data_IF_038313915359
#
_entry.id   IF_038313915359
#
_cell.length_a   1.000
_cell.length_b   1.000
_cell.length_c   1.000
_cell.angle_alpha   90.00
_cell.angle_beta   90.00
_cell.angle_gamma   90.00
#
_symmetry.space_group_name_H-M   'P 1'
#
loop_
_entity.id
_entity.type
_entity.pdbx_description
1 polymer ?
#
# COMPACT_ATOMS: atom_id res chain seq x y z
N UNK A 1 -8.84 -6.53 8.20
CA UNK A 1 -8.14 -5.11 8.52
C UNK A 1 -7.66 -5.53 10.06
N UNK A 2 -6.52 -4.79 10.47
CA UNK A 2 -6.57 -4.74 11.83
C UNK A 2 -6.53 -3.11 12.43
N UNK A 3 -6.59 -2.84 13.38
CA UNK A 3 -6.37 -1.50 14.11
C UNK A 3 -5.23 -1.69 14.90
N UNK A 4 -4.61 -0.91 14.09
CA UNK A 4 -3.15 -0.31 15.05
C UNK A 4 -3.18 1.21 15.32
N UNK A 5 -3.03 1.30 16.59
CA UNK A 5 -2.36 2.26 17.63
C UNK A 5 -1.62 2.15 18.12
N UNK A 6 -0.44 3.35 18.27
CA UNK A 6 1.52 3.52 18.65
C UNK A 6 2.24 1.91 17.96
N UNK A 7 2.13 1.57 16.73
CA UNK A 7 2.47 -0.07 16.71
C UNK A 7 2.02 -0.85 17.54
N UNK A 8 0.78 -1.13 18.07
CA UNK A 8 0.07 -2.21 18.82
C UNK A 8 -0.90 -2.52 17.92
N UNK A 9 -1.14 -3.74 17.54
CA UNK A 9 -2.41 -4.46 16.94
C UNK A 9 -3.59 -4.26 18.00
N UNK A 10 -4.49 -3.69 17.62
CA UNK A 10 -6.08 -3.90 18.48
C UNK A 10 -7.11 -5.06 17.96
N UNK A 11 -6.50 -6.08 19.21
CA UNK A 11 -6.67 -7.45 18.60
C UNK A 11 -8.14 -8.04 19.34
N UNK A 12 -9.32 -7.32 19.15
CA UNK A 12 -10.62 -7.33 19.77
C UNK A 12 -12.08 -6.82 18.10
N UNK A 13 -12.61 -7.32 18.66
CA UNK A 13 -13.78 -7.02 17.53
C UNK A 13 -14.46 -5.67 17.87
N UNK A 14 -14.60 -4.80 16.93
CA UNK A 14 -15.43 -4.02 17.65
C UNK A 14 -16.73 -3.46 18.28
N UNK A 15 -17.30 -4.64 18.02
CA UNK A 15 -18.75 -4.54 19.63
C UNK A 15 -18.06 -5.50 20.85
N UNK A 16 -17.21 -5.60 20.78
CA UNK A 16 -16.65 -6.16 22.16
C UNK A 16 -15.82 -5.08 22.92
N UNK A 17 -15.22 -3.60 21.95
CA UNK A 17 -15.09 -2.76 22.47
C UNK A 17 -15.67 -1.97 23.20
N UNK A 18 -16.84 -1.85 22.04
CA UNK A 18 -18.32 -1.28 22.66
C UNK A 18 -18.72 -1.08 23.75
N UNK A 19 -18.64 -3.29 23.81
CA UNK A 19 -19.04 -3.29 25.10
C UNK A 19 -18.81 -3.32 26.57
N UNK A 20 -17.05 -3.05 26.32
CA UNK A 20 -16.34 -2.90 27.44
C UNK A 20 -16.58 -1.47 27.91
N UNK A 21 -16.27 -0.16 26.66
CA UNK A 21 -16.62 1.06 26.93
C UNK A 21 -18.25 1.06 27.85
N UNK A 22 -19.22 0.31 27.39
CA UNK A 22 -20.35 0.33 28.14
C UNK A 22 -20.12 0.54 29.58
N UNK A 23 -19.38 -1.19 29.74
CA UNK A 23 -19.14 -1.74 31.20
C UNK A 23 -18.51 -0.67 32.14
N UNK A 24 -17.67 0.09 31.77
CA UNK A 24 -16.56 0.83 32.15
C UNK A 24 -17.01 1.94 32.56
N UNK A 25 -18.30 2.54 31.48
CA UNK A 25 -18.60 3.90 32.24
C UNK A 25 -20.25 4.05 32.73
N UNK A 26 -20.68 2.69 32.77
CA UNK A 26 -22.07 2.57 33.59
C UNK A 26 -23.31 3.62 32.84
N UNK A 27 -22.58 4.13 31.79
CA UNK A 27 -23.59 4.79 30.87
C UNK A 27 -24.75 3.52 29.49
N UNK A 28 -26.12 4.22 28.88
CA UNK A 28 -26.51 3.74 28.88
C UNK A 28 -26.14 3.84 27.09
N UNK A 29 -25.01 3.65 26.90
CA UNK A 29 -24.59 3.66 25.46
C UNK A 29 -24.59 2.84 24.50
N UNK A 30 -25.00 2.91 23.57
CA UNK A 30 -25.15 1.82 22.11
C UNK A 30 -25.75 1.08 22.19
N UNK A 31 -27.19 1.18 23.09
CA UNK A 31 -28.20 0.64 23.03
C UNK A 31 -28.77 -0.61 22.17
N UNK A 32 -28.39 -0.61 20.88
CA UNK A 32 -28.70 -1.26 19.43
C UNK A 32 -27.60 -1.46 18.76
N UNK A 33 -26.40 -2.53 18.96
CA UNK A 33 -25.38 -2.59 18.11
C UNK A 33 -25.76 -3.26 16.58
N UNK A 34 -26.03 -3.07 15.89
CA UNK A 34 -26.35 -3.45 14.31
C UNK A 34 -25.44 -3.50 13.68
N UNK A 35 -25.25 -4.43 12.78
CA UNK A 35 -24.19 -5.12 11.83
C UNK A 35 -24.90 -4.67 9.95
N UNK A 36 -24.51 -3.93 9.00
CA UNK A 36 -25.42 -3.61 8.01
C UNK A 36 -24.13 -3.31 7.22
N UNK A 37 -24.14 -4.17 6.03
CA UNK A 37 -22.87 -4.39 4.84
C UNK A 37 -21.75 -3.99 6.05
N UNK A 38 -20.26 -3.14 5.62
CA UNK A 38 -19.38 -2.95 6.24
C UNK A 38 -19.08 -2.06 7.68
N UNK A 39 -20.67 -2.12 8.07
CA UNK A 39 -20.47 -0.98 8.96
C UNK A 39 -21.32 -1.69 10.56
N UNK A 40 -20.56 -1.48 11.60
CA UNK A 40 -21.13 -1.38 12.95
C UNK A 40 -22.31 -0.43 12.90
N UNK A 41 -23.19 0.09 13.36
CA UNK A 41 -24.50 0.95 13.29
C UNK A 41 -24.94 0.80 14.80
N UNK A 42 -24.22 2.23 15.74
CA UNK A 42 -24.78 2.59 17.32
C UNK A 42 -25.22 3.87 17.12
N UNK A 43 -26.01 3.76 17.97
CA UNK A 43 -26.36 5.22 18.65
C UNK A 43 -25.12 5.97 19.06
N UNK A 44 -25.36 7.33 18.62
CA UNK A 44 -24.69 8.49 18.39
C UNK A 44 -23.93 9.10 20.00
N UNK A 45 -22.92 9.38 20.66
CA UNK A 45 -22.53 9.73 21.76
C UNK A 45 -22.84 11.15 21.49
N UNK A 46 -22.60 11.52 20.72
CA UNK A 46 -21.94 12.62 20.88
C UNK A 46 -23.71 13.60 21.06
N UNK A 47 -24.72 13.25 20.25
CA UNK A 47 -26.09 14.07 19.91
C UNK A 47 -26.57 13.34 21.23
N UNK A 48 -27.79 13.16 21.62
CA UNK A 48 -29.07 13.32 22.76
C UNK A 48 -28.38 12.20 23.96
N UNK A 49 -27.58 12.26 23.88
CA UNK A 49 -26.52 11.73 24.86
C UNK A 49 -26.39 10.42 24.91
N UNK A 50 -26.80 10.13 23.47
CA UNK A 50 -26.10 8.38 23.13
C UNK A 50 -27.47 7.92 23.38
N UNK A 51 -28.84 8.60 23.60
CA UNK A 51 -30.62 7.83 23.76
C UNK A 51 -31.26 8.17 22.67
N UNK A 52 -30.95 8.29 21.16
CA UNK A 52 -31.46 8.36 20.13
C UNK A 52 -32.08 7.12 20.03
N UNK A 53 -33.77 7.12 19.59
CA UNK A 53 -34.60 6.30 19.15
C UNK A 53 -34.17 5.39 17.97
N UNK A 54 -32.95 6.01 16.58
CA UNK A 54 -32.97 5.01 16.40
C UNK A 54 -31.23 5.53 15.80
N UNK A 55 -30.55 4.54 15.73
CA UNK A 55 -29.31 4.91 15.60
C UNK A 55 -28.45 5.19 14.54
N UNK A 56 -27.84 6.14 14.85
CA UNK A 56 -27.42 7.09 12.72
C UNK A 56 -26.14 7.33 13.11
N UNK A 57 -24.84 6.22 13.62
CA UNK A 57 -23.78 6.74 13.48
C UNK A 57 -22.77 4.79 13.56
N UNK A 58 -22.27 5.50 12.42
CA UNK A 58 -21.66 3.95 12.16
C UNK A 58 -20.54 3.98 11.96
N UNK A 59 -19.69 2.52 12.41
CA UNK A 59 -17.90 2.37 12.71
C UNK A 59 -17.86 1.59 11.48
N UNK A 60 -16.79 1.87 10.93
CA UNK A 60 -16.70 1.31 9.59
C UNK A 60 -16.02 0.24 9.89
N UNK A 61 -16.11 -1.35 9.56
CA UNK A 61 -15.29 -2.51 9.56
C UNK A 61 -15.10 -3.33 7.88
N UNK A 62 -14.93 -2.86 7.24
CA UNK A 62 -14.62 -3.07 5.54
C UNK A 62 -13.47 -2.74 5.17
N UNK A 63 -13.05 -3.52 4.07
CA UNK A 63 -11.94 -3.29 3.59
C UNK A 63 -11.65 -2.26 2.60
N UNK A 64 -12.47 -0.89 2.06
CA UNK A 64 -12.37 -0.12 1.32
C UNK A 64 -10.91 0.69 1.49
N UNK A 65 -10.15 0.78 0.20
CA UNK A 65 -9.01 1.52 0.72
C UNK A 65 -9.25 2.97 0.57
N UNK A 66 -10.92 3.48 0.63
CA UNK A 66 -10.76 5.00 0.86
C UNK A 66 -11.33 5.53 2.39
N UNK A 67 -12.01 4.51 3.24
CA UNK A 67 -12.15 4.31 4.20
C UNK A 67 -11.35 3.78 5.39
N UNK A 68 -10.58 4.65 5.97
CA UNK A 68 -9.67 3.57 7.53
C UNK A 68 -10.85 2.71 8.17
N UNK A 69 -10.22 1.71 8.59
CA UNK A 69 -11.09 0.60 9.62
C UNK A 69 -11.14 1.31 11.29
N UNK A 70 -12.30 1.48 11.36
CA UNK A 70 -12.75 1.83 12.96
C UNK A 70 -13.24 3.58 12.71
N UNK A 71 -12.86 3.78 11.52
CA UNK A 71 -13.82 5.59 11.12
C UNK A 71 -15.22 5.41 11.82
N UNK A 72 -15.53 6.33 12.39
CA UNK A 72 -16.81 6.56 13.10
C UNK A 72 -17.48 8.20 12.26
N UNK A 73 -18.72 7.50 12.11
CA UNK A 73 -19.08 8.39 11.16
C UNK A 73 -20.79 8.30 11.73
N UNK A 74 -21.10 9.94 11.91
CA UNK A 74 -22.71 10.09 12.48
C UNK A 74 -23.33 10.98 11.53
N UNK A 75 -24.29 10.11 10.49
CA UNK A 75 -25.12 11.01 9.56
C UNK A 75 -25.94 11.81 10.17
N UNK A 76 -26.29 11.72 11.64
CA UNK A 76 -27.37 13.54 11.76
C UNK A 76 -26.52 14.50 12.18
N UNK A 77 -25.29 14.32 12.85
CA UNK A 77 -24.61 15.59 14.06
C UNK A 77 -23.57 15.54 12.71
N UNK A 78 -22.94 15.25 12.06
CA UNK A 78 -21.88 15.18 11.70
C UNK A 78 -20.80 14.37 11.99
N UNK A 79 -20.60 14.33 13.24
CA UNK A 79 -19.84 13.27 13.95
C UNK A 79 -18.55 12.72 13.20
N UNK A 80 -17.26 13.13 12.87
CA UNK A 80 -16.17 12.15 12.13
C UNK A 80 -15.25 12.16 12.81
N UNK A 81 -14.84 10.86 13.20
CA UNK A 81 -13.37 10.44 14.25
C UNK A 81 -13.46 9.18 14.00
N UNK A 82 -11.64 9.00 14.20
CA UNK A 82 -11.07 7.70 14.74
C UNK A 82 -11.63 7.06 15.64
N UNK A 83 -11.36 5.23 15.85
CA UNK A 83 -11.91 4.93 16.95
C UNK A 83 -12.14 5.56 18.28
N UNK A 84 -10.36 5.47 18.26
CA UNK A 84 -9.73 6.05 20.18
C UNK A 84 -10.37 7.00 20.00
N UNK A 85 -10.67 8.28 19.34
CA UNK A 85 -11.42 9.32 20.06
C UNK A 85 -12.88 9.13 19.80
N UNK A 86 -13.42 7.61 19.62
CA UNK A 86 -14.92 7.89 19.94
C UNK A 86 -14.75 7.17 21.32
N UNK A 87 -13.39 6.45 21.60
CA UNK A 87 -13.75 6.05 22.95
C UNK A 87 -13.40 6.85 24.09
N UNK A 88 -12.20 7.73 23.71
CA UNK A 88 -11.97 9.43 24.51
C UNK A 88 -13.60 9.49 24.81
N UNK A 89 -14.19 10.77 24.10
CA UNK A 89 -15.36 11.09 24.20
C UNK A 89 -16.37 10.26 24.99
N UNK A 90 -16.65 8.94 24.87
CA UNK A 90 -17.21 8.27 25.85
C UNK A 90 -16.74 8.31 27.15
N UNK A 91 -15.88 8.41 27.37
CA UNK A 91 -14.93 8.66 28.69
C UNK A 91 -14.60 10.08 29.43
N UNK A 92 -14.99 11.30 28.00
CA UNK A 92 -14.76 12.57 28.69
C UNK A 92 -13.55 12.46 28.69
N UNK A 93 -12.47 12.22 28.02
CA UNK A 93 -11.68 12.21 27.99
C UNK A 93 -10.82 12.61 26.74
N UNK A 94 -8.83 13.27 27.01
CA UNK A 94 -8.32 13.61 25.27
C UNK A 94 -8.14 12.14 24.73
N UNK A 95 -7.51 12.53 23.77
CA UNK A 95 -7.38 11.41 22.43
C UNK A 95 -6.26 10.38 23.40
N UNK A 96 -5.52 11.05 23.87
CA UNK A 96 -4.30 10.05 24.28
C UNK A 96 -4.82 9.23 25.39
N UNK A 97 -6.06 9.11 26.09
CA UNK A 97 -6.25 8.42 26.87
C UNK A 97 -6.61 7.17 25.87
N UNK A 98 -7.87 7.48 24.88
CA UNK A 98 -8.29 6.72 24.06
C UNK A 98 -7.78 5.52 23.51
N UNK A 99 -6.41 6.48 22.85
CA UNK A 99 -5.86 5.64 22.42
C UNK A 99 -4.98 4.60 23.61
N UNK A 100 -4.28 4.77 24.88
CA UNK A 100 -3.68 3.88 26.23
C UNK A 100 -5.21 3.27 26.11
N UNK A 101 -6.29 3.45 26.28
CA UNK A 101 -7.08 2.79 26.70
C UNK A 101 -7.18 1.33 25.93
N UNK A 102 -7.33 1.55 24.58
CA UNK A 102 -7.63 0.80 23.76
C UNK A 102 -6.46 -0.10 23.57
N UNK A 103 -4.95 -0.10 23.72
CA UNK A 103 -4.08 -0.71 23.99
C UNK A 103 -4.04 -1.60 24.99
N UNK A 104 -4.43 -0.98 26.46
CA UNK A 104 -4.02 -1.52 27.67
C UNK A 104 -5.12 -2.63 27.40
N UNK A 105 -6.19 -2.85 27.42
CA UNK A 105 -6.95 -3.89 27.22
C UNK A 105 -6.76 -4.67 26.33
N UNK A 106 -6.77 -4.59 24.64
CA UNK A 106 -7.02 -4.96 23.31
C UNK A 106 -5.91 -5.21 22.75
N UNK A 107 -4.91 -4.66 22.87
CA UNK A 107 -3.52 -4.43 22.49
C UNK A 107 -3.03 -5.53 22.75
N UNK A 108 -2.22 -6.43 21.86
CA UNK A 108 -1.74 -7.77 21.83
C UNK A 108 -0.07 -6.74 21.91
N UNK A 109 0.56 -6.59 23.10
CA UNK A 109 1.75 -6.06 23.08
C UNK A 109 2.41 -7.59 22.67
N UNK A 110 4.09 -7.07 21.71
CA UNK A 110 4.32 -7.71 21.27
C UNK A 110 5.29 -8.07 22.32
N UNK A 111 4.68 -8.89 23.21
CA UNK A 111 6.04 -9.79 24.17
C UNK A 111 6.70 -10.42 23.35
N UNK A 112 8.13 -10.50 22.98
CA UNK A 112 9.26 -11.35 23.03
C UNK A 112 8.74 -11.90 24.22
N UNK A 113 8.03 -12.90 24.42
CA UNK A 113 7.61 -14.59 24.99
C UNK A 113 8.57 -14.97 23.98
N UNK A 114 10.29 -14.78 24.76
CA UNK A 114 11.12 -16.01 24.64
C UNK A 114 10.15 -17.73 25.22
N UNK A 115 9.28 -17.77 24.60
CA UNK A 115 8.82 -19.60 24.70
C UNK A 115 10.35 -20.14 24.09
N UNK A 116 10.61 -20.77 25.00
CA UNK A 116 11.65 -21.71 24.33
C UNK A 116 10.83 -22.63 23.82
N UNK A 117 10.27 -22.39 22.67
CA UNK A 117 9.64 -23.55 22.08
C UNK A 117 10.95 -23.61 20.66
N UNK A 118 11.15 -25.40 20.50
CA UNK A 118 12.38 -24.84 19.99
C UNK A 118 12.57 -24.51 18.50
N UNK A 119 13.37 -24.19 18.66
CA UNK A 119 13.65 -23.19 17.36
C UNK A 119 12.66 -24.02 15.71
N UNK A 120 11.90 -23.22 15.65
CA UNK A 120 11.25 -23.16 14.80
C UNK A 120 11.86 -22.02 13.80
N UNK A 121 12.71 -22.70 13.18
CA UNK A 121 13.59 -21.87 11.98
C UNK A 121 12.53 -21.47 10.97
N UNK A 122 12.54 -19.78 11.58
CA UNK A 122 11.41 -18.90 11.16
C UNK A 122 12.01 -18.10 10.23
N UNK A 123 13.49 -18.74 9.47
CA UNK A 123 14.09 -17.91 8.59
C UNK A 123 13.80 -18.81 7.11
N UNK A 124 13.17 -19.98 7.33
CA UNK A 124 12.55 -20.39 6.06
C UNK A 124 11.28 -19.89 5.92
N UNK A 125 11.38 -18.72 5.34
CA UNK A 125 10.20 -18.13 4.56
C UNK A 125 9.83 -19.54 3.68
N UNK A 126 8.81 -19.34 3.41
CA UNK A 126 8.32 -21.00 2.26
C UNK A 126 9.34 -20.54 1.15
N UNK A 127 9.84 -20.92 0.46
CA UNK A 127 10.49 -20.91 -0.96
C UNK A 127 9.19 -19.94 -1.77
N UNK A 128 10.13 -18.81 -2.16
CA UNK A 128 8.79 -17.97 -3.23
C UNK A 128 8.65 -19.07 -4.54
N UNK A 129 7.78 -19.43 -4.88
CA UNK A 129 7.40 -20.10 -5.56
C UNK A 129 8.02 -19.79 -7.16
N UNK A 130 8.57 -20.34 -7.35
CA UNK A 130 9.40 -19.74 -9.27
C UNK A 130 8.38 -20.31 -10.15
N UNK A 131 7.67 -19.29 -11.02
CA UNK A 131 7.06 -19.67 -12.04
C UNK A 131 8.02 -20.32 -13.29
N UNK A 132 7.35 -21.39 -14.01
CA UNK A 132 7.93 -21.46 -14.86
C UNK A 132 7.75 -20.52 -16.52
N UNK A 133 9.06 -20.43 -17.05
CA UNK A 133 8.44 -18.79 -17.76
C UNK A 133 7.69 -19.28 -19.14
N UNK A 134 7.55 -20.50 -19.42
CA UNK A 134 7.02 -21.16 -20.10
C UNK A 134 5.27 -20.29 -20.53
N UNK A 135 4.93 -20.21 -18.98
CA UNK A 135 3.99 -19.71 -18.55
C UNK A 135 3.36 -18.33 -19.44
N UNK A 136 4.43 -17.44 -19.92
CA UNK A 136 4.08 -16.21 -20.56
C UNK A 136 4.08 -16.01 -21.78
N UNK A 137 4.04 -17.22 -22.83
CA UNK A 137 3.67 -17.78 -23.98
C UNK A 137 2.03 -17.18 -24.05
N UNK A 138 1.26 -17.68 -22.92
CA UNK A 138 -0.10 -17.71 -22.73
C UNK A 138 -0.42 -16.39 -23.06
N UNK A 139 0.46 -14.86 -22.82
CA UNK A 139 0.23 -13.84 -22.34
C UNK A 139 0.43 -12.85 -23.80
N UNK A 140 1.55 -13.77 -24.77
CA UNK A 140 2.33 -12.99 -25.84
C UNK A 140 1.49 -12.65 -26.86
N UNK A 141 0.55 -11.41 -26.22
CA UNK A 141 -0.01 -10.58 -27.13
C UNK A 141 -0.35 -9.37 -26.93
N UNK A 142 -0.04 -8.67 -28.49
CA UNK A 142 -0.58 -6.98 -28.13
C UNK A 142 -2.01 -6.80 -27.67
N UNK A 143 -1.67 -5.71 -27.12
CA UNK A 143 -3.28 -5.43 -27.09
C UNK A 143 -3.12 -3.43 -27.29
N UNK A 144 -4.05 -2.86 -28.09
CA UNK A 144 -3.82 -1.17 -27.71
C UNK A 144 -3.69 -0.69 -26.94
N UNK A 145 -4.06 -0.96 -25.98
CA UNK A 145 -3.85 -0.40 -24.64
C UNK A 145 -2.34 0.26 -24.43
N UNK A 146 -1.08 -0.47 -24.28
CA UNK A 146 0.05 -0.51 -24.48
C UNK A 146 0.41 0.77 -25.12
N UNK A 147 -0.19 0.71 -26.15
CA UNK A 147 0.26 2.11 -27.15
C UNK A 147 -0.82 3.24 -26.29
N UNK A 148 -1.26 3.25 -25.87
CA UNK A 148 -2.67 4.55 -25.49
C UNK A 148 -1.68 5.08 -23.96
N UNK A 149 -1.32 3.71 -23.83
CA UNK A 149 -0.08 3.73 -22.11
C UNK A 149 1.59 4.50 -22.71
N UNK A 150 1.16 4.90 -23.82
CA UNK A 150 2.76 5.64 -24.94
C UNK A 150 3.63 4.25 -24.60
N UNK A 151 3.78 2.82 -24.01
CA UNK A 151 4.89 2.06 -24.14
C UNK A 151 5.01 1.99 -25.58
N UNK A 152 6.34 1.67 -26.34
CA UNK A 152 7.11 1.38 -27.08
C UNK A 152 6.73 -0.05 -27.23
N UNK A 153 6.77 -0.25 -28.81
CA UNK A 153 6.87 -1.59 -28.90
C UNK A 153 8.65 -2.14 -28.67
N UNK A 154 9.25 -1.68 -28.32
CA UNK A 154 11.01 -2.42 -28.29
C UNK A 154 10.55 -3.16 -27.16
N UNK A 155 10.20 -1.97 -25.89
CA UNK A 155 10.03 -1.72 -24.04
C UNK A 155 8.67 -2.84 -24.15
N UNK A 156 8.30 -3.26 -24.54
CA UNK A 156 6.82 -4.35 -24.03
C UNK A 156 7.47 -5.12 -24.67
N UNK A 157 8.21 -6.17 -26.05
CA UNK A 157 9.19 -7.19 -26.38
C UNK A 157 10.50 -7.27 -25.15
N UNK A 158 11.16 -6.41 -24.81
CA UNK A 158 12.03 -6.14 -24.18
C UNK A 158 11.62 -6.66 -22.55
N UNK A 159 10.59 -6.42 -21.93
CA UNK A 159 10.24 -7.03 -20.63
C UNK A 159 9.00 -7.70 -20.90
N UNK A 160 9.09 -8.16 -22.04
CA UNK A 160 7.81 -9.33 -22.10
C UNK A 160 6.06 -8.88 -21.64
N UNK A 161 5.88 -7.85 -21.87
CA UNK A 161 4.68 -7.63 -21.51
C UNK A 161 3.44 -7.40 -22.19
N UNK A 162 2.61 -8.61 -21.64
CA UNK A 162 1.60 -9.18 -22.66
C UNK A 162 0.09 -8.94 -22.24
N UNK A 163 -0.58 -9.56 -23.01
CA UNK A 163 -1.98 -9.43 -22.66
C UNK A 163 -2.68 -10.79 -22.21
N UNK A 164 -3.52 -10.76 -21.03
CA UNK A 164 -4.24 -11.94 -21.03
C UNK A 164 -6.14 -11.68 -21.31
N UNK A 165 -5.79 -12.81 -22.18
CA UNK A 165 -7.75 -12.44 -23.07
C UNK A 165 -8.86 -12.75 -21.91
N UNK A 166 -8.35 -13.81 -21.23
CA UNK A 166 -8.99 -14.10 -20.06
C UNK A 166 -9.72 -13.29 -18.96
N UNK A 167 -8.62 -12.75 -18.76
CA UNK A 167 -9.38 -11.41 -17.62
C UNK A 167 -9.19 -10.04 -17.94
N UNK A 168 -9.22 -9.46 -19.35
CA UNK A 168 -9.12 -8.37 -20.59
C UNK A 168 -7.83 -7.44 -19.28
N UNK A 169 -6.85 -7.97 -19.48
CA UNK A 169 -5.62 -7.62 -18.37
C UNK A 169 -4.30 -7.28 -19.34
N UNK A 170 -3.60 -6.31 -19.17
CA UNK A 170 -2.29 -6.44 -19.54
C UNK A 170 -1.41 -7.16 -18.25
N UNK A 171 -0.31 -7.86 -18.87
CA UNK A 171 0.18 -9.01 -17.97
C UNK A 171 2.15 -8.33 -17.92
N UNK A 172 2.47 -8.72 -16.54
CA UNK A 172 4.07 -7.60 -16.47
C UNK A 172 4.43 -8.93 -15.62
N UNK A 173 5.27 -9.67 -15.75
CA UNK A 173 6.34 -10.56 -15.50
C UNK A 173 7.32 -9.62 -14.58
N UNK A 174 7.09 -10.60 -13.25
CA UNK A 174 7.83 -9.83 -12.07
C UNK A 174 8.75 -10.91 -11.31
N UNK A 175 10.53 -10.61 -11.56
CA UNK A 175 11.16 -11.37 -11.13
C UNK A 175 12.13 -10.91 -10.11
N UNK A 176 12.37 -12.00 -9.31
CA UNK A 176 13.56 -11.21 -7.64
C UNK A 176 14.45 -10.86 -8.50
N UNK A 177 15.35 -10.57 -7.46
CA UNK A 177 16.88 -10.06 -7.28
C UNK A 177 18.09 -11.21 -8.14
N UNK A 178 17.26 -12.35 -7.87
CA UNK A 178 18.22 -13.52 -8.65
C UNK A 178 17.63 -13.87 -10.09
N UNK A 179 16.56 -13.36 -10.57
CA UNK A 179 15.97 -13.77 -12.14
C UNK A 179 15.23 -14.29 -12.15
N UNK A 180 14.79 -15.22 -11.09
CA UNK A 180 13.45 -15.85 -10.78
C UNK A 180 12.12 -15.22 -11.23
N UNK A 181 11.18 -16.20 -12.25
CA UNK A 181 9.81 -15.29 -12.59
C UNK A 181 9.07 -15.78 -11.21
N UNK A 182 9.29 -15.22 -10.12
CA UNK A 182 8.26 -15.33 -8.99
C UNK A 182 6.53 -14.82 -8.98
N UNK A 183 6.62 -13.93 -9.98
CA UNK A 183 4.48 -13.57 -10.00
C UNK A 183 4.51 -12.54 -11.78
N UNK A 184 3.04 -12.79 -11.97
CA UNK A 184 2.50 -12.28 -12.92
C UNK A 184 1.47 -10.84 -12.31
N UNK A 185 2.10 -10.28 -12.87
CA UNK A 185 0.97 -8.90 -12.31
C UNK A 185 0.13 -8.19 -13.32
N UNK A 186 -1.39 -8.18 -12.98
CA UNK A 186 -1.71 -7.88 -14.29
C UNK A 186 -2.97 -6.66 -13.87
N UNK A 187 -3.22 -5.56 -15.24
CA UNK A 187 -4.04 -4.22 -15.19
C UNK A 187 -4.90 -4.49 -16.17
N UNK A 188 -5.82 -3.82 -15.41
CA UNK A 188 -6.93 -3.90 -16.34
C UNK A 188 -6.85 -3.19 -17.47
N UNK A 189 -7.40 -3.54 -18.63
CA UNK A 189 -7.82 -2.40 -19.62
C UNK A 189 -8.51 -1.60 -19.46
N UNK A 190 -9.80 -2.34 -19.30
CA UNK A 190 -11.04 -1.46 -18.85
C UNK A 190 -11.81 -0.73 -17.14
N UNK A 191 -10.82 -1.11 -16.63
CA UNK A 191 -10.54 -0.43 -15.69
C UNK A 191 -9.34 -0.36 -14.67
N UNK A 192 -9.41 0.59 -13.22
CA UNK A 192 -8.16 1.04 -12.39
C UNK A 192 -8.06 -0.35 -11.78
N UNK A 193 -8.36 -1.11 -11.87
CA UNK A 193 -8.02 -2.79 -11.18
C UNK A 193 -6.83 -2.88 -11.46
N UNK A 194 -6.24 -3.22 -10.53
CA UNK A 194 -4.69 -3.94 -10.58
C UNK A 194 -4.70 -4.93 -9.95
N UNK A 195 -4.31 -6.32 -10.21
CA UNK A 195 -3.92 -7.81 -9.37
C UNK A 195 -2.56 -7.86 -9.35
N UNK A 196 -2.45 -8.28 -7.84
CA UNK A 196 -0.85 -8.52 -7.32
C UNK A 196 -1.04 -9.71 -6.40
N UNK A 197 -0.69 -10.81 -6.18
CA UNK A 197 -0.70 -11.68 -4.99
C UNK A 197 -0.33 -10.83 -3.63
N UNK A 198 -1.29 -10.87 -2.78
CA UNK A 198 -1.15 -10.08 -1.84
C UNK A 198 -0.36 -10.69 -0.53
N UNK A 199 -0.16 -12.38 -1.08
CA UNK A 199 0.64 -13.07 0.22
C UNK A 199 1.88 -13.40 -0.05
N UNK A 200 2.50 -12.50 -1.06
CA UNK A 200 3.97 -12.70 -1.05
C UNK A 200 4.63 -11.59 -0.85
N UNK A 201 5.91 -11.16 -0.54
CA UNK A 201 7.21 -10.44 -0.64
C UNK A 201 6.87 -9.99 -2.09
N UNK A 202 6.72 -8.51 -2.30
CA UNK A 202 6.76 -8.04 -3.83
C UNK A 202 7.88 -7.46 -3.95
N UNK A 203 8.77 -8.26 -5.12
CA UNK A 203 9.87 -7.60 -5.27
C UNK A 203 9.85 -6.40 -5.95
N UNK A 204 11.29 -5.79 -6.36
CA UNK A 204 11.57 -4.43 -6.88
C UNK A 204 11.41 -4.63 -8.46
N UNK A 205 10.44 -3.96 -9.13
CA UNK A 205 10.09 -4.31 -10.65
C UNK A 205 11.32 -4.16 -11.16
N UNK A 206 11.93 -5.00 -12.32
CA UNK A 206 12.71 -4.45 -13.40
C UNK A 206 14.42 -4.03 -12.38
N UNK A 207 14.82 -4.44 -11.22
CA UNK A 207 15.79 -4.63 -10.65
C UNK A 207 16.97 -5.73 -11.30
N UNK A 208 16.07 -7.15 -11.22
CA UNK A 208 16.84 -8.21 -12.01
C UNK A 208 17.90 -7.86 -12.92
N UNK A 209 16.93 -6.83 -13.59
CA UNK A 209 17.31 -6.25 -15.37
C UNK A 209 18.32 -5.09 -15.12
N UNK A 210 18.47 -4.15 -14.13
CA UNK A 210 19.07 -3.31 -13.61
C UNK A 210 20.31 -3.72 -12.91
N UNK A 211 20.65 -5.02 -12.10
CA UNK A 211 21.71 -5.69 -11.86
C UNK A 211 22.24 -6.04 -12.95
N UNK A 212 21.91 -7.01 -14.00
CA UNK A 212 22.69 -7.69 -14.98
C UNK A 212 23.05 -6.72 -15.22
N UNK A 213 22.63 -6.19 -16.04
CA UNK A 213 23.60 -4.67 -17.12
C UNK A 213 24.06 -3.48 -16.60
N UNK A 214 24.19 -3.75 -14.30
CA UNK A 214 25.26 -2.96 -14.18
C UNK A 214 24.89 -1.70 -13.70
N UNK A 215 23.62 -1.48 -14.19
CA UNK A 215 23.13 0.30 -14.37
C UNK A 215 23.17 1.30 -12.95
N UNK A 216 23.95 1.66 -12.40
CA UNK A 216 23.87 2.79 -11.38
C UNK A 216 23.21 4.04 -10.86
N UNK A 217 22.33 4.31 -12.25
CA UNK A 217 21.43 5.34 -11.77
C UNK A 217 20.28 4.94 -12.52
N UNK A 218 19.06 5.17 -11.59
CA UNK A 218 17.95 4.62 -11.84
C UNK A 218 16.48 5.40 -11.37
N UNK A 219 15.71 5.70 -12.51
CA UNK A 219 14.34 5.79 -11.52
C UNK A 219 13.15 5.17 -10.85
N UNK A 220 12.94 5.97 -9.58
CA UNK A 220 12.68 5.20 -8.82
C UNK A 220 10.74 5.61 -8.99
N UNK A 221 9.91 4.88 -9.16
CA UNK A 221 8.23 5.27 -9.28
C UNK A 221 7.56 4.34 -8.52
N UNK A 222 6.21 4.41 -9.06
CA UNK A 222 5.46 3.54 -7.48
C UNK A 222 4.47 2.58 -8.99
N UNK A 223 4.38 2.53 -10.16
CA UNK A 223 4.08 1.61 -11.10
C UNK A 223 4.86 0.75 -12.08
N UNK A 224 4.78 0.13 -12.34
CA UNK A 224 5.39 -0.98 -13.74
C UNK A 224 5.24 0.11 -14.92
N UNK A 225 3.48 0.36 -15.17
CA UNK A 225 3.40 1.50 -16.22
C UNK A 225 4.47 2.40 -15.89
N UNK A 226 4.33 3.37 -15.34
CA UNK A 226 5.39 4.64 -14.74
C UNK A 226 7.20 4.19 -15.25
N UNK A 227 6.90 3.04 -14.95
CA UNK A 227 8.63 2.48 -15.26
C UNK A 227 8.88 2.05 -16.36
N UNK A 228 8.13 1.66 -17.03
CA UNK A 228 8.06 1.27 -18.69
C UNK A 228 8.08 2.50 -19.81
N UNK A 229 7.45 3.43 -18.90
CA UNK A 229 7.19 4.98 -19.70
C UNK A 229 8.64 5.51 -19.84
N UNK A 230 8.93 5.26 -18.63
CA UNK A 230 10.83 5.96 -18.24
C UNK A 230 11.36 4.81 -19.08
N UNK A 231 11.23 3.95 -19.33
CA UNK A 231 12.19 2.86 -20.02
C UNK A 231 11.92 3.70 -21.46
N UNK A 232 10.90 3.17 -22.00
CA UNK A 232 10.52 4.06 -23.53
C UNK A 232 10.99 5.38 -23.93
N UNK A 233 11.21 6.35 -22.65
CA UNK A 233 11.63 7.47 -23.00
C UNK A 233 13.18 7.60 -22.53
N UNK A 234 14.23 6.47 -22.43
CA UNK A 234 15.13 6.10 -22.99
C UNK A 234 15.70 6.24 -21.44
N UNK A 235 14.94 6.08 -20.44
CA UNK A 235 15.66 6.25 -18.65
C UNK A 235 14.95 4.83 -18.05
N UNK A 236 16.64 4.58 -17.25
CA UNK A 236 16.36 3.14 -16.71
C UNK A 236 15.21 3.31 -15.29
N UNK A 237 14.47 2.21 -15.30
CA UNK A 237 13.55 2.63 -13.90
C UNK A 237 13.33 1.43 -13.48
N UNK A 238 13.11 1.61 -12.27
CA UNK A 238 12.30 0.70 -11.23
C UNK A 238 10.95 0.87 -10.94
N UNK A 239 10.13 -0.36 -10.34
CA UNK A 239 8.98 0.01 -9.49
C UNK A 239 9.12 -0.66 -8.32
N UNK A 240 8.43 -0.24 -7.33
CA UNK A 240 7.89 -0.64 -5.83
C UNK A 240 6.46 -0.93 -5.64
N UNK A 241 5.34 -1.21 -6.84
CA UNK A 241 4.31 -1.43 -6.48
C UNK A 241 3.41 -0.87 -5.62
N UNK A 242 4.19 0.49 -5.46
CA UNK A 242 3.04 2.06 -4.61
C UNK A 242 4.20 2.04 -4.01
N UNK A 243 4.72 3.37 -2.81
CA UNK A 243 5.79 3.66 -2.13
C UNK A 243 6.91 2.79 -1.97
N UNK A 244 6.56 1.81 -1.49
CA UNK A 244 8.14 0.90 -1.52
C UNK A 244 7.74 0.23 -0.01
N UNK A 245 8.35 -0.83 0.75
CA UNK A 245 8.40 -1.72 1.96
C UNK A 245 9.40 -1.81 2.53
N UNK A 246 9.67 -2.53 3.72
CA UNK A 246 11.36 -2.55 4.26
C UNK A 246 11.92 -3.42 3.35
N UNK A 247 11.08 -4.41 2.86
CA UNK A 247 11.91 -5.12 2.54
C UNK A 247 12.52 -4.68 0.85
N UNK A 248 11.82 -4.33 0.21
CA UNK A 248 12.13 -3.77 -0.66
C UNK A 248 13.64 -2.70 -0.39
N UNK A 249 13.59 -1.75 0.21
CA UNK A 249 14.33 -1.29 0.46
C UNK A 249 15.51 -1.93 1.12
N UNK A 250 15.43 -3.30 2.01
CA UNK A 250 16.54 -4.25 1.73
C UNK A 250 17.10 -4.85 0.54
N UNK A 251 16.25 -4.93 -0.43
CA UNK A 251 17.04 -5.56 -1.49
C UNK A 251 17.66 -4.45 -2.18
N UNK A 252 17.23 -2.64 -2.43
CA UNK A 252 17.64 -1.59 -3.01
C UNK A 252 19.04 -1.26 -2.20
N UNK A 253 19.35 -1.72 -0.72
CA UNK A 253 20.42 -1.35 -0.60
C UNK A 253 21.72 -2.54 -0.22
N UNK A 254 21.15 -3.74 -0.89
CA UNK A 254 22.31 -4.62 -1.41
C UNK A 254 22.36 -4.81 -2.86
N UNK A 255 21.71 -3.73 -3.75
CA UNK A 255 21.55 -3.31 -5.30
C UNK A 255 23.14 -2.78 -5.73
N UNK A 256 23.38 -2.78 -6.97
CA UNK A 256 24.71 -2.32 -7.67
C UNK A 256 24.31 -0.46 -7.35
N UNK A 257 22.85 -0.38 -7.09
CA UNK A 257 22.69 1.50 -7.85
C UNK A 257 23.31 2.47 -6.70
N UNK A 258 23.58 3.36 -7.13
CA UNK A 258 24.87 4.47 -6.43
C UNK A 258 23.80 5.82 -6.36
N UNK A 259 22.82 6.18 -7.42
CA UNK A 259 22.07 7.21 -7.79
C UNK A 259 20.52 6.60 -8.18
N UNK A 260 19.77 6.97 -6.79
CA UNK A 260 18.12 6.94 -7.37
C UNK A 260 17.27 8.42 -7.50
N UNK A 261 16.62 8.78 -8.15
CA UNK A 261 15.92 9.32 -8.51
C UNK A 261 14.51 9.49 -8.61
N UNK A 262 13.71 9.69 -7.18
CA UNK A 262 12.33 9.77 -7.45
C UNK A 262 11.67 10.14 -8.20
N UNK A 263 10.70 9.29 -8.44
CA UNK A 263 9.49 10.08 -9.65
C UNK A 263 8.49 9.80 -8.98
N UNK A 264 7.86 10.22 -7.69
CA UNK A 264 6.28 9.23 -7.22
C UNK A 264 5.26 9.91 -7.65
N UNK A 265 3.90 9.25 -7.29
CA UNK A 265 3.28 10.10 -8.06
C UNK A 265 2.89 11.45 -7.31
N UNK A 266 2.31 12.81 -8.30
CA UNK A 266 1.95 13.95 -7.78
C UNK A 266 1.14 14.29 -6.71
N UNK A 267 1.13 13.52 -5.36
CA UNK A 267 0.45 13.89 -4.66
C UNK A 267 0.73 13.37 -3.10
N UNK A 268 -0.33 13.41 -2.08
CA UNK A 268 0.70 13.57 -0.61
C UNK A 268 1.21 12.32 -0.47
N UNK A 269 0.75 10.79 -0.83
CA UNK A 269 1.26 9.80 -0.81
C UNK A 269 2.58 9.74 -1.32
N UNK A 270 3.28 10.28 -2.75
CA UNK A 270 4.29 10.45 -3.25
C UNK A 270 5.04 11.09 -2.54
N UNK A 271 4.67 12.51 -1.78
CA UNK A 271 5.60 12.78 -1.16
C UNK A 271 6.02 12.32 0.30
N UNK A 272 5.04 11.70 1.41
CA UNK A 272 5.35 10.88 2.32
C UNK A 272 6.43 9.20 1.78
N UNK A 273 5.76 8.89 0.59
CA UNK A 273 6.88 7.84 0.15
C UNK A 273 8.19 8.05 -0.38
N UNK A 274 8.34 9.56 -1.02
CA UNK A 274 10.34 9.77 -1.09
C UNK A 274 10.54 10.19 0.12
N UNK A 275 10.33 10.81 1.54
CA UNK A 275 10.71 10.55 2.93
C UNK A 275 10.92 9.74 3.17
N UNK A 276 10.36 8.25 3.00
CA UNK A 276 10.06 7.37 3.63
C UNK A 276 11.49 6.82 3.10
N UNK A 277 11.27 6.49 1.58
CA UNK A 277 12.57 6.17 0.63
C UNK A 277 13.90 7.13 1.09
N UNK A 278 14.39 8.04 1.23
CA UNK A 278 15.54 8.93 1.90
C UNK A 278 15.45 8.33 2.76
N UNK A 279 14.27 8.04 3.96
CA UNK A 279 15.16 7.77 5.56
C UNK A 279 15.50 6.01 5.33
N UNK A 280 14.86 5.31 4.50
CA UNK A 280 16.13 3.45 4.73
C UNK A 280 16.65 3.43 3.69
N UNK A 281 16.48 4.00 2.97
CA UNK A 281 17.87 3.98 1.76
C UNK A 281 19.27 4.21 2.63
N UNK A 282 20.18 3.56 2.15
CA UNK A 282 21.85 3.45 2.58
C UNK A 282 22.54 5.12 2.67
N UNK A 283 22.97 5.34 3.33
CA UNK A 283 23.72 6.97 2.75
C UNK A 283 24.93 7.09 1.95
N UNK A 284 25.63 5.96 1.57
CA UNK A 284 26.29 5.77 0.43
C UNK A 284 26.12 6.13 -0.99
N UNK A 285 24.56 6.19 -1.23
CA UNK A 285 24.14 6.89 -2.42
C UNK A 285 23.80 7.88 -2.90
N UNK A 286 23.68 8.52 -3.76
CA UNK A 286 22.77 10.01 -4.12
C UNK A 286 21.77 9.45 -4.29
N UNK A 287 20.23 10.80 -3.63
CA UNK A 287 19.52 10.20 -4.08
C UNK A 287 18.68 12.29 -3.92
N UNK A 288 18.10 11.85 -5.69
CA UNK A 288 17.25 13.17 -6.54
C UNK A 288 16.16 13.16 -6.18
N UNK A 289 14.85 14.34 -6.04
CA UNK A 289 13.63 13.79 -5.89
C UNK A 289 13.33 15.15 -7.10
N UNK A 290 12.61 14.40 -8.09
CA UNK A 290 11.47 15.08 -9.10
C UNK A 290 10.47 15.29 -8.50
N UNK A 291 9.62 16.29 -8.32
CA UNK A 291 8.43 16.60 -7.99
C UNK A 291 7.89 16.41 -9.71
N UNK A 292 6.57 15.80 -9.39
CA UNK A 292 5.64 15.73 -10.72
C UNK A 292 4.52 16.61 -10.11
N UNK A 293 3.95 17.26 -11.27
CA UNK A 293 2.64 18.30 -11.15
C UNK A 293 2.06 17.34 -10.33
N UNK A 294 1.08 18.03 -9.75
CA UNK A 294 -0.26 17.31 -8.92
C UNK A 294 -1.18 16.69 -9.65
N UNK A 295 -1.25 15.68 -9.06
CA UNK A 295 -2.36 14.48 -9.75
C UNK A 295 -1.53 14.19 -10.97
N UNK A 296 -0.45 14.12 -11.29
CA UNK A 296 -0.07 13.16 -12.46
C UNK A 296 0.99 12.58 -11.95
N UNK A 297 0.90 11.21 -12.99
CA UNK A 297 2.14 10.37 -12.73
C UNK A 297 2.95 10.00 -14.08
N UNK A 298 4.43 9.34 -14.17
CA UNK A 298 5.12 9.32 -15.49
C UNK A 298 4.17 9.44 -16.21
N UNK A 299 3.31 8.17 -16.64
CA UNK A 299 2.94 8.25 -17.69
C UNK A 299 1.92 9.27 -17.95
N UNK A 300 1.60 10.02 -17.52
CA UNK A 300 0.60 11.53 -17.45
C UNK A 300 1.51 11.91 -18.55
N UNK A 301 3.25 12.10 -18.28
CA UNK A 301 3.65 12.90 -19.31
C UNK A 301 4.26 12.96 -20.62
N UNK A 302 4.22 13.62 -21.30
CA UNK A 302 4.85 13.75 -22.49
C UNK A 302 6.71 13.23 -22.49
N UNK A 303 7.18 13.00 -23.88
CA UNK A 303 8.64 12.73 -23.54
C UNK A 303 8.93 14.73 -23.14
N UNK A 304 8.86 15.23 -23.66
CA UNK A 304 9.25 16.76 -23.56
C UNK A 304 9.12 16.91 -22.23
N UNK A 305 8.10 17.02 -21.72
CA UNK A 305 8.12 17.36 -20.27
C UNK A 305 8.33 16.64 -19.40
N UNK A 306 8.76 14.69 -19.34
CA UNK A 306 9.40 14.28 -18.72
C UNK A 306 11.01 14.95 -18.81
N UNK A 307 11.66 15.23 -19.77
CA UNK A 307 12.72 15.55 -19.77
C UNK A 307 13.00 17.18 -19.40
N UNK A 308 12.22 17.74 -19.29
CA UNK A 308 12.14 19.41 -18.68
C UNK A 308 12.33 19.03 -17.71
N UNK A 309 11.61 17.90 -16.79
CA UNK A 309 11.97 17.85 -15.14
C UNK A 309 13.35 17.39 -14.78
N UNK A 310 14.12 16.75 -15.75
CA UNK A 310 15.33 16.47 -15.72
C UNK A 310 16.58 17.80 -15.07
N UNK A 311 16.06 18.34 -16.44
CA UNK A 311 16.83 19.96 -15.82
C UNK A 311 16.96 20.77 -14.54
N UNK A 312 15.83 20.12 -13.67
CA UNK A 312 15.86 20.79 -12.39
C UNK A 312 16.51 20.03 -11.91
N UNK A 313 17.59 18.76 -11.78
CA UNK A 313 18.82 18.03 -11.26
C UNK A 313 19.85 18.33 -11.55
N UNK A 314 19.78 18.84 -12.81
CA UNK A 314 21.40 19.50 -13.11
C UNK A 314 22.54 20.90 -12.65
#
# INVERSE_FOLDING_TARGET
MDLIIDNKIINAPIPDILKQIKKETGANLFKDIQFKRDNYVITCPQHKGGQENHPSCNIYCGDSPEVEYGTVHCFTCGYSVPLYKLVADCFNEKDDFGKAWLVDRFGDTFIETQRILPAIDVSKKAPVKKLDESILREFDYYHPYMWTRKLSREIVDKFRVGYDKATDALTFPVYDEHNNLVMITKRSVSSKAFHIDENVDKPVYLLNYIQSQNIKTVIIVESQINALTAWTYGYPAVALFGTGSEHQYDILNKSCIRHYILMFDGDSAGDSGAKRFIKNIRKDVFVDVVKLPRGKDVNDLSKEQFLDLFKQIS
#
